data_IF_562650164477
#
_entry.id   IF_562650164477
#
_cell.length_a   1.000
_cell.length_b   1.000
_cell.length_c   1.000
_cell.angle_alpha   90.00
_cell.angle_beta   90.00
_cell.angle_gamma   90.00
#
_symmetry.space_group_name_H-M   'P 1'
#
loop_
_entity.id
_entity.type
_entity.pdbx_description
1 polymer ?
#
# COMPACT_ATOMS: atom_id res chain seq x y z
N UNK A 1 -12.22 -49.27 -68.45
CA UNK A 1 -11.32 -49.95 -68.39
C UNK A 1 -10.05 -48.33 -67.83
N UNK A 2 -9.45 -49.11 -67.02
CA UNK A 2 -9.58 -50.47 -66.08
C UNK A 2 -8.61 -50.03 -64.54
N UNK A 3 -9.81 -50.33 -63.54
CA UNK A 3 -8.59 -49.69 -62.37
C UNK A 3 -7.18 -50.82 -61.71
N UNK A 4 -6.98 -50.72 -61.32
CA UNK A 4 -5.60 -51.71 -59.97
C UNK A 4 -5.31 -50.75 -58.84
N UNK A 5 -5.32 -51.71 -58.03
CA UNK A 5 -5.10 -50.94 -56.35
C UNK A 5 -3.81 -51.58 -55.76
N UNK A 6 -3.51 -51.03 -54.60
CA UNK A 6 -2.70 -51.66 -54.15
C UNK A 6 -0.87 -50.34 -54.19
N UNK A 7 -0.04 -50.55 -52.78
CA UNK A 7 -0.33 -51.42 -51.92
C UNK A 7 0.35 -50.62 -50.30
N UNK A 8 0.20 -50.77 -49.20
CA UNK A 8 0.24 -50.05 -48.18
C UNK A 8 2.10 -49.97 -48.10
N UNK A 9 2.39 -49.43 -46.65
CA UNK A 9 3.44 -49.19 -45.44
C UNK A 9 3.34 -49.14 -44.26
N UNK A 10 3.09 -49.68 -43.75
CA UNK A 10 2.74 -49.56 -42.32
C UNK A 10 4.32 -48.69 -41.67
N UNK A 11 4.03 -47.95 -40.53
CA UNK A 11 5.20 -48.23 -39.40
C UNK A 11 4.75 -46.84 -38.24
N UNK A 12 4.69 -47.53 -36.89
CA UNK A 12 4.67 -47.04 -35.93
C UNK A 12 4.13 -45.58 -35.39
N UNK A 13 3.26 -45.07 -34.27
CA UNK A 13 4.01 -44.98 -33.40
C UNK A 13 4.95 -44.02 -32.31
N UNK A 14 4.86 -42.85 -31.85
CA UNK A 14 3.54 -42.74 -30.71
C UNK A 14 3.54 -41.28 -30.17
N UNK A 15 2.76 -40.14 -29.51
CA UNK A 15 2.70 -39.64 -28.91
C UNK A 15 2.02 -37.97 -29.00
N UNK A 16 0.91 -37.85 -29.12
CA UNK A 16 -0.20 -37.00 -28.40
C UNK A 16 0.98 -35.95 -27.02
N UNK A 17 0.62 -34.74 -27.30
CA UNK A 17 -0.47 -33.86 -26.54
C UNK A 17 0.03 -32.21 -26.72
N UNK A 18 -1.15 -31.45 -27.14
CA UNK A 18 -2.27 -30.58 -26.68
C UNK A 18 -2.46 -30.05 -27.59
N UNK A 19 -3.98 -29.55 -27.54
CA UNK A 19 -5.26 -28.22 -27.43
C UNK A 19 -4.42 -27.19 -27.54
N UNK A 20 -4.32 -26.17 -28.59
CA UNK A 20 -5.53 -25.57 -29.53
C UNK A 20 -6.52 -25.61 -28.68
N UNK A 21 -7.66 -23.85 -28.67
CA UNK A 21 -7.10 -22.93 -29.83
C UNK A 21 -8.56 -22.20 -29.36
N UNK A 22 -8.36 -21.02 -30.09
CA UNK A 22 -9.55 -19.81 -30.33
C UNK A 22 -10.00 -18.89 -28.38
N UNK A 23 -9.83 -17.46 -29.16
CA UNK A 23 -9.72 -16.39 -30.05
C UNK A 23 -11.44 -15.80 -30.03
N UNK A 24 -11.67 -14.68 -29.41
CA UNK A 24 -11.88 -13.39 -29.63
C UNK A 24 -13.56 -12.99 -29.49
N UNK A 25 -13.56 -11.28 -29.11
CA UNK A 25 -14.75 -11.12 -29.35
C UNK A 25 -15.92 -10.80 -28.54
N UNK A 26 -16.76 -9.80 -28.55
CA UNK A 26 -17.33 -8.75 -29.43
C UNK A 26 -17.61 -7.64 -28.04
N UNK A 27 -17.44 -5.90 -28.32
CA UNK A 27 -17.62 -5.27 -27.12
C UNK A 27 -19.51 -4.47 -27.28
N UNK A 28 -20.11 -4.66 -26.23
CA UNK A 28 -21.13 -3.32 -26.26
C UNK A 28 -22.25 -2.99 -24.72
N UNK A 29 -22.26 -1.78 -24.47
CA UNK A 29 -23.09 -1.23 -23.41
C UNK A 29 -24.56 -1.64 -23.66
N UNK A 30 -25.01 -1.80 -22.28
CA UNK A 30 -25.52 -1.01 -21.24
C UNK A 30 -26.05 -1.43 -20.45
N UNK A 31 -26.17 -1.01 -18.82
CA UNK A 31 -26.99 -0.72 -18.03
C UNK A 31 -27.48 -2.13 -16.97
N UNK A 32 -26.89 -1.95 -15.41
CA UNK A 32 -27.86 -2.54 -14.31
C UNK A 32 -28.94 -3.96 -13.76
N UNK A 33 -28.06 -4.44 -13.78
CA UNK A 33 -28.59 -5.46 -12.53
C UNK A 33 -27.21 -5.16 -11.23
N UNK A 34 -28.40 -5.45 -10.07
CA UNK A 34 -27.39 -5.79 -8.58
C UNK A 34 -26.81 -6.98 -8.50
N UNK A 35 -25.14 -7.43 -8.60
CA UNK A 35 -24.87 -8.70 -7.75
C UNK A 35 -23.92 -7.93 -7.55
N UNK A 36 -23.49 -8.24 -5.91
CA UNK A 36 -22.59 -8.37 -5.21
C UNK A 36 -21.21 -9.21 -5.57
N UNK A 37 -20.32 -8.15 -5.81
CA UNK A 37 -19.00 -8.93 -6.20
C UNK A 37 -17.81 -8.49 -5.18
N UNK A 38 -17.61 -9.61 -4.43
CA UNK A 38 -16.49 -9.11 -3.37
C UNK A 38 -15.04 -8.85 -4.16
N UNK A 39 -14.91 -7.46 -4.70
CA UNK A 39 -13.27 -7.44 -5.28
C UNK A 39 -12.20 -7.59 -4.55
N UNK A 40 -11.85 -8.40 -4.39
CA UNK A 40 -9.93 -9.07 -4.67
C UNK A 40 -9.44 -7.95 -4.03
N UNK A 41 -8.61 -8.67 -2.93
CA UNK A 41 -7.63 -8.18 -1.99
C UNK A 41 -6.48 -7.63 -3.08
N UNK A 42 -5.99 -6.81 -3.90
CA UNK A 42 -5.41 -6.53 -4.77
C UNK A 42 -4.49 -5.20 -3.66
N UNK A 43 -2.93 -5.22 -3.62
CA UNK A 43 -2.49 -4.29 -3.48
C UNK A 43 -1.97 -3.64 -4.47
N UNK A 44 -2.07 -2.13 -4.37
CA UNK A 44 -1.97 -1.45 -5.52
C UNK A 44 -0.67 -0.24 -5.19
N UNK A 45 -0.28 0.49 -5.45
CA UNK A 45 1.00 1.61 -5.53
C UNK A 45 -0.31 2.69 -6.21
N UNK A 46 -0.04 3.67 -4.86
CA UNK A 46 -0.64 5.07 -5.65
C UNK A 46 0.41 6.68 -5.22
N UNK A 47 0.83 7.52 -5.87
CA UNK A 47 1.53 8.87 -4.79
C UNK A 47 2.97 8.04 -4.47
N UNK A 48 3.71 7.13 -4.47
CA UNK A 48 4.84 6.63 -3.96
C UNK A 48 3.95 5.54 -2.68
N UNK A 49 2.74 4.87 -2.74
CA UNK A 49 2.35 4.49 -1.29
C UNK A 49 1.74 3.03 -1.72
N UNK A 50 2.32 1.70 -1.23
CA UNK A 50 1.83 0.19 -1.62
C UNK A 50 0.52 0.41 -0.75
N UNK A 51 -0.94 0.01 -0.70
CA UNK A 51 -1.91 -0.04 -0.05
C UNK A 51 -2.77 -1.15 -0.53
N UNK A 52 -3.62 -1.32 0.51
CA UNK A 52 -4.85 -2.36 0.27
C UNK A 52 -6.15 -1.46 0.75
N UNK A 53 -7.37 -2.40 -0.35
CA UNK A 53 -8.42 -1.36 0.46
C UNK A 53 -9.45 -2.75 0.69
N UNK A 54 -10.18 -2.30 1.91
CA UNK A 54 -10.95 -3.23 2.73
C UNK A 54 -12.36 -2.33 3.28
N UNK A 55 -13.39 -2.68 3.04
CA UNK A 55 -14.14 -2.00 3.62
C UNK A 55 -14.47 -0.64 3.32
N UNK A 56 -14.28 -0.09 2.29
CA UNK A 56 -13.74 1.24 1.71
C UNK A 56 -13.37 2.28 2.42
N UNK A 57 -12.54 1.26 2.66
CA UNK A 57 -11.41 2.30 3.85
C UNK A 57 -9.85 1.75 2.87
N UNK A 58 -8.56 2.94 2.71
CA UNK A 58 -7.52 2.47 2.56
C UNK A 58 -6.69 2.28 3.49
N UNK A 59 -5.67 0.85 3.84
CA UNK A 59 -4.70 0.69 4.60
C UNK A 59 -3.43 0.87 3.77
N UNK A 60 -2.26 1.67 4.31
CA UNK A 60 -1.27 1.89 3.44
C UNK A 60 -0.21 0.48 4.61
N UNK A 61 -0.01 -0.34 3.54
CA UNK A 61 1.43 -1.27 3.75
C UNK A 61 2.80 -1.21 2.98
N UNK A 62 3.19 0.19 2.25
CA UNK A 62 4.25 0.06 2.43
C UNK A 62 4.62 1.55 1.88
N UNK A 63 6.04 1.76 1.58
CA UNK A 63 6.02 3.19 1.24
C UNK A 63 7.29 2.91 -0.12
N UNK A 64 6.88 3.47 -1.00
CA UNK A 64 7.99 2.62 -2.10
C UNK A 64 8.80 3.89 -2.81
N UNK A 65 8.20 5.19 -2.26
CA UNK A 65 8.63 6.40 -2.87
C UNK A 65 10.30 6.68 -2.39
N UNK A 66 10.70 8.05 -2.92
CA UNK A 66 12.42 8.00 -2.82
C UNK A 66 12.30 9.36 -2.01
N UNK A 67 11.39 10.12 -1.72
CA UNK A 67 11.07 11.26 -0.49
C UNK A 67 11.57 10.77 0.73
N UNK A 68 12.15 11.66 1.69
CA UNK A 68 12.80 11.60 2.76
C UNK A 68 11.79 12.33 3.57
N UNK A 69 10.47 12.50 3.18
CA UNK A 69 9.21 12.45 3.69
C UNK A 69 7.72 12.37 3.79
N UNK A 70 7.25 11.04 4.77
CA UNK A 70 6.35 10.52 4.40
C UNK A 70 5.03 11.11 4.46
N UNK A 71 5.01 11.81 3.27
CA UNK A 71 3.26 12.58 3.27
C UNK A 71 2.54 12.14 2.48
N UNK A 72 1.94 11.00 4.03
CA UNK A 72 0.59 10.22 4.00
C UNK A 72 -0.48 11.10 3.03
N UNK A 73 -1.46 10.20 1.80
CA UNK A 73 -2.58 11.14 1.05
C UNK A 73 -3.94 10.92 1.84
N UNK A 74 -4.56 11.71 2.08
CA UNK A 74 -6.30 11.65 2.40
C UNK A 74 -6.76 10.96 1.69
N UNK A 75 -6.40 10.25 0.48
CA UNK A 75 -6.76 9.45 -0.38
C UNK A 75 -5.88 8.23 -0.86
N UNK A 76 -6.19 6.90 -1.46
CA UNK A 76 -6.00 6.51 -2.22
C UNK A 76 -7.01 5.20 -3.00
N UNK A 77 -6.36 5.04 -3.73
CA UNK A 77 -7.65 4.27 -5.12
C UNK A 77 -8.65 4.92 -5.20
N UNK A 78 -8.74 6.22 -4.64
CA UNK A 78 -10.24 6.87 -4.08
C UNK A 78 -11.01 6.55 -3.09
N UNK A 79 -10.53 6.03 -2.19
CA UNK A 79 -10.60 5.89 -0.62
C UNK A 79 -10.20 6.36 0.46
N UNK A 80 -10.69 6.81 1.48
CA UNK A 80 -9.88 7.40 2.80
C UNK A 80 -9.18 6.34 3.15
N UNK A 81 -7.82 6.99 3.33
CA UNK A 81 -6.97 6.45 4.38
C UNK A 81 -7.07 6.62 5.61
N UNK A 82 -7.37 5.29 6.08
CA UNK A 82 -7.67 4.98 7.48
C UNK A 82 -6.50 4.43 8.53
N UNK A 83 -5.62 3.50 7.80
CA UNK A 83 -4.93 2.90 8.74
C UNK A 83 -4.08 2.76 8.43
N UNK A 84 -2.61 2.62 9.01
CA UNK A 84 -1.23 2.18 8.98
C UNK A 84 -1.03 0.94 9.81
N UNK A 85 -1.23 -0.08 9.42
CA UNK A 85 -0.91 -1.20 10.64
C UNK A 85 0.70 -1.66 10.84
N UNK A 86 0.92 -2.55 11.50
CA UNK A 86 2.26 -3.19 11.66
C UNK A 86 2.57 -3.85 10.33
N UNK A 87 1.90 -3.60 9.13
CA UNK A 87 2.52 -4.53 7.93
C UNK A 87 3.23 -3.13 6.90
N UNK A 88 3.43 -2.53 7.88
CA UNK A 88 4.04 -0.98 6.87
C UNK A 88 5.23 -1.12 6.88
N UNK A 89 5.90 -1.44 5.54
CA UNK A 89 7.23 -1.34 5.31
C UNK A 89 8.33 -0.08 4.37
N UNK A 90 8.91 0.53 4.44
CA UNK A 90 10.00 0.97 3.53
C UNK A 90 10.70 0.24 2.73
N UNK A 91 10.06 0.29 1.80
CA UNK A 91 11.04 -0.51 0.61
C UNK A 91 12.33 -0.21 0.02
N UNK A 92 12.68 0.69 0.78
CA UNK A 92 14.10 1.35 0.62
C UNK A 92 14.86 1.37 1.39
N UNK A 93 15.92 0.85 1.78
CA UNK A 93 17.40 0.33 2.99
C UNK A 93 17.79 1.52 3.25
N UNK A 94 18.36 2.35 1.67
CA UNK A 94 19.09 3.63 1.76
C UNK A 94 18.26 5.04 2.40
N UNK A 95 16.62 4.84 2.45
CA UNK A 95 16.21 6.10 2.57
C UNK A 95 15.75 6.41 4.11
N UNK A 96 16.33 7.52 4.47
CA UNK A 96 16.08 8.26 5.41
C UNK A 96 14.67 8.87 5.74
N UNK A 97 13.76 8.75 5.96
CA UNK A 97 12.62 8.90 6.14
C UNK A 97 13.14 10.52 7.49
N UNK A 98 12.48 11.90 7.29
CA UNK A 98 13.21 12.51 7.96
C UNK A 98 11.62 13.48 8.87
N UNK A 99 10.96 13.20 7.89
CA UNK A 99 9.11 13.90 8.61
C UNK A 99 7.96 12.94 7.77
N UNK A 100 6.95 12.92 8.96
CA UNK A 100 5.41 11.99 8.83
C UNK A 100 4.49 13.16 8.98
N UNK A 101 3.53 13.49 7.48
CA UNK A 101 2.37 14.08 7.62
C UNK A 101 1.43 12.78 7.93
N UNK A 102 0.78 13.21 8.64
CA UNK A 102 -0.62 12.16 9.75
C UNK A 102 -1.98 13.07 8.55
N UNK A 103 -2.86 12.33 7.61
CA UNK A 103 -3.83 13.22 6.95
C UNK A 103 -4.81 13.16 8.13
N UNK A 104 -5.98 13.64 7.47
CA UNK A 104 -7.37 14.13 8.01
C UNK A 104 -7.87 12.75 8.60
N UNK A 105 -8.17 11.91 7.89
CA UNK A 105 -8.83 11.04 8.12
C UNK A 105 -8.24 9.85 8.95
N UNK A 106 -7.01 9.59 9.48
CA UNK A 106 -6.29 8.48 9.98
C UNK A 106 -6.64 8.53 11.05
N UNK A 107 -7.45 7.01 11.21
CA UNK A 107 -8.09 6.39 12.14
C UNK A 107 -6.87 5.51 13.65
N UNK A 108 -5.91 4.86 12.76
CA UNK A 108 -5.26 4.46 12.82
C UNK A 108 -3.25 4.35 12.93
N UNK A 109 -3.00 4.03 13.85
CA UNK A 109 -1.00 4.06 13.12
C UNK A 109 -0.68 3.24 14.39
N UNK A 110 0.05 2.28 14.10
CA UNK A 110 0.89 1.42 14.62
C UNK A 110 2.05 2.13 15.21
N UNK A 111 2.59 1.72 16.46
CA UNK A 111 3.02 2.04 17.30
C UNK A 111 5.01 1.68 16.68
N UNK A 112 5.08 0.90 15.97
CA UNK A 112 6.07 -0.42 15.75
C UNK A 112 6.74 0.60 14.52
N UNK A 113 5.74 1.22 14.00
CA UNK A 113 6.19 1.88 12.09
C UNK A 113 7.51 2.73 12.51
N UNK A 114 7.60 3.99 13.98
CA UNK A 114 8.68 4.58 14.44
C UNK A 114 9.96 4.07 15.26
N UNK A 115 9.62 2.58 15.09
CA UNK A 115 10.81 1.92 15.35
C UNK A 115 11.97 1.48 13.70
N UNK A 116 10.74 1.76 12.78
CA UNK A 116 11.54 1.86 11.55
C UNK A 116 12.17 2.97 11.08
N UNK A 117 11.36 4.35 11.30
CA UNK A 117 12.04 5.75 10.94
C UNK A 117 12.70 6.20 11.87
N UNK A 118 13.80 5.58 11.85
CA UNK A 118 15.45 5.81 12.22
C UNK A 118 15.85 7.26 12.51
N UNK A 119 15.12 7.82 11.26
CA UNK A 119 15.99 9.40 10.64
C UNK A 119 14.61 10.92 11.21
N UNK A 120 13.71 9.73 11.58
CA UNK A 120 12.46 11.03 11.59
C UNK A 120 12.59 12.03 13.00
N UNK A 121 12.51 13.02 12.26
CA UNK A 121 12.89 14.42 12.95
C UNK A 121 11.39 14.93 13.44
N UNK A 122 10.28 15.01 12.99
CA UNK A 122 9.43 15.91 12.37
C UNK A 122 8.04 15.21 12.38
N UNK A 123 6.78 15.20 13.07
CA UNK A 123 5.63 14.85 12.94
C UNK A 123 4.70 16.14 12.45
N UNK A 124 3.86 15.75 11.53
CA UNK A 124 3.23 16.70 11.48
C UNK A 124 1.64 15.99 11.35
N UNK A 125 0.58 16.82 12.03
CA UNK A 125 -0.56 15.73 12.02
C UNK A 125 -1.68 17.10 11.21
N UNK A 126 -2.44 16.51 10.15
CA UNK A 126 -3.47 17.70 9.81
C UNK A 126 -4.56 18.15 10.64
N UNK A 127 -5.13 19.65 10.72
CA UNK A 127 -5.90 19.95 11.83
C UNK A 127 -6.95 19.47 12.28
N UNK A 128 -7.74 18.95 10.94
CA UNK A 128 -9.07 18.19 11.27
C UNK A 128 -8.87 16.65 11.48
N UNK A 129 -7.73 15.96 11.37
CA UNK A 129 -7.38 14.20 12.15
C UNK A 129 -8.36 14.51 13.78
N UNK A 130 -9.48 14.12 13.87
CA UNK A 130 -9.97 13.88 15.01
C UNK A 130 -9.47 13.18 16.11
N UNK A 131 -8.29 12.11 15.68
CA UNK A 131 -8.01 10.86 16.56
C UNK A 131 -6.49 10.96 17.45
N UNK A 132 -5.62 12.22 16.66
CA UNK A 132 -4.02 12.17 16.98
C UNK A 132 -3.78 14.13 17.07
N UNK A 133 -2.88 14.12 17.42
CA UNK A 133 -2.12 15.43 17.53
C UNK A 133 -0.50 15.63 18.00
N UNK A 134 0.02 16.10 17.22
CA UNK A 134 1.61 16.29 16.96
C UNK A 134 1.85 17.50 18.27
N UNK A 135 2.53 17.35 19.29
CA UNK A 135 3.56 18.24 19.94
C UNK A 135 5.29 18.44 20.28
N UNK A 136 5.72 19.37 19.58
CA UNK A 136 7.12 19.17 19.90
C UNK A 136 8.01 18.02 18.84
N UNK A 137 7.02 17.12 18.17
CA UNK A 137 7.74 15.83 17.67
C UNK A 137 7.01 14.70 18.08
N UNK A 138 6.20 14.79 18.91
CA UNK A 138 5.64 13.48 19.83
C UNK A 138 4.11 13.68 19.75
N UNK A 139 3.72 12.19 18.76
CA UNK A 139 2.81 11.43 18.08
C UNK A 139 1.89 11.43 19.44
N UNK A 140 0.60 12.45 19.74
CA UNK A 140 -0.26 12.01 20.63
C UNK A 140 -1.72 11.31 20.35
N UNK A 141 -2.48 10.99 21.13
CA UNK A 141 -4.29 11.05 20.39
C UNK A 141 -4.69 12.30 21.01
N UNK A 142 -5.69 12.82 20.24
CA UNK A 142 -6.46 13.72 20.43
C UNK A 142 -6.68 14.75 21.56
N UNK A 143 -7.06 13.49 22.49
CA UNK A 143 -7.37 13.92 23.96
C UNK A 143 -5.98 14.08 25.38
N UNK A 144 -4.98 13.56 24.04
CA UNK A 144 -3.10 13.91 24.57
C UNK A 144 -3.48 12.39 25.91
N UNK A 145 -4.00 11.90 26.25
CA UNK A 145 -3.75 10.95 27.10
C UNK A 145 -2.81 9.86 27.18
N UNK A 146 -2.55 9.50 25.66
CA UNK A 146 -1.34 8.30 25.33
C UNK A 146 -0.51 9.15 24.10
N UNK A 147 0.86 8.27 24.48
CA UNK A 147 1.85 8.55 23.75
C UNK A 147 1.54 7.51 22.36
N UNK A 148 1.94 7.70 21.26
CA UNK A 148 1.72 6.89 20.25
C UNK A 148 2.99 6.98 19.35
N UNK A 149 3.96 7.91 19.15
CA UNK A 149 5.07 7.79 18.65
C UNK A 149 5.85 8.74 19.25
N UNK A 150 7.18 9.14 18.85
CA UNK A 150 8.24 9.75 18.70
C UNK A 150 8.94 9.99 17.68
N UNK A 151 9.20 11.50 17.21
CA UNK A 151 10.41 11.31 16.10
C UNK A 151 11.92 11.37 16.81
N UNK A 152 12.60 10.25 16.77
CA UNK A 152 13.56 9.72 17.74
C UNK A 152 15.13 10.05 16.93
N UNK A 153 14.54 10.15 15.75
CA UNK A 153 16.06 11.32 14.80
C UNK A 153 16.64 12.52 15.45
N UNK A 154 15.71 13.19 16.51
CA UNK A 154 16.06 14.21 16.60
C UNK A 154 17.38 13.71 17.95
N UNK A 155 18.84 14.18 17.40
CA UNK A 155 20.01 14.53 18.22
C UNK A 155 19.49 15.49 19.06
N UNK A 156 19.08 15.60 19.94
CA UNK A 156 19.04 16.68 21.42
C UNK A 156 21.05 16.99 21.33
N UNK A 157 21.47 17.66 19.89
CA UNK A 157 23.10 18.37 20.24
C UNK A 157 23.15 19.15 21.59
N UNK A 158 22.34 19.75 21.79
CA UNK A 158 22.09 20.93 22.86
C UNK A 158 21.47 20.82 24.37
N UNK A 159 21.80 20.47 25.28
CA UNK A 159 20.71 20.44 26.72
C UNK A 159 21.39 22.02 27.32
N UNK A 160 20.53 23.21 26.72
CA UNK A 160 21.03 24.69 27.07
C UNK A 160 20.73 24.41 28.95
N UNK A 161 21.21 24.19 29.46
CA UNK A 161 21.50 24.56 31.04
C UNK A 161 20.55 26.13 31.54
N UNK A 162 20.16 26.22 32.13
CA UNK A 162 19.74 28.12 32.19
C UNK A 162 20.44 27.83 33.11
N UNK A 163 21.69 29.20 32.74
CA UNK A 163 22.91 29.71 34.11
C UNK A 163 21.57 30.39 35.02
N UNK A 164 21.90 30.32 35.84
CA UNK A 164 21.10 31.13 37.48
C UNK A 164 22.04 32.42 37.50
#
# INVERSE_FOLDING_TARGET
>A
MGGTSSFAKESHDSKIIKENKSVQSVKSKTEKSKKAESKKNVSAIESGFRYIVNNNSATVTAYVGSSGSLNIPNTLGGYPVKFIDNSFEVEREDLYIKSLSIPKNLVYIDSSIFDQLYGLTNITVDSGNQRYISKGGVLYTKDMKSLVGIASGKKITTFNVPSV
#
